data_IF_385912639105
#
_entry.id   IF_385912639105
#
_cell.length_a   1.000
_cell.length_b   1.000
_cell.length_c   1.000
_cell.angle_alpha   90.00
_cell.angle_beta   90.00
_cell.angle_gamma   90.00
#
_symmetry.space_group_name_H-M   'P 1'
#
loop_
_entity.id
_entity.type
_entity.pdbx_description
1 polymer ?
#
# COMPACT_ATOMS: atom_id res chain seq x y z
N UNK A 1 9.40 -12.57 -11.06
CA UNK A 1 10.18 -13.94 -10.88
C UNK A 1 10.18 -14.25 -9.16
N UNK A 2 9.99 -13.55 -8.23
CA UNK A 2 10.09 -14.24 -6.74
C UNK A 2 8.65 -14.64 -6.47
N UNK A 3 7.53 -13.66 -6.85
CA UNK A 3 6.01 -14.12 -6.76
C UNK A 3 5.77 -15.58 -7.54
N UNK A 4 6.23 -16.45 -8.62
CA UNK A 4 6.36 -17.20 -8.73
C UNK A 4 6.91 -18.70 -8.17
N UNK A 5 8.20 -18.51 -7.64
CA UNK A 5 8.40 -19.12 -6.68
C UNK A 5 7.51 -19.35 -5.21
N UNK A 6 6.96 -18.34 -4.66
CA UNK A 6 6.31 -18.22 -3.79
C UNK A 6 5.06 -19.12 -3.84
N UNK A 7 4.12 -18.72 -4.97
CA UNK A 7 3.17 -19.26 -5.65
C UNK A 7 3.53 -20.98 -5.81
N UNK A 8 4.44 -21.16 -6.33
CA UNK A 8 4.46 -22.62 -6.26
C UNK A 8 4.88 -23.06 -4.89
N UNK A 9 5.67 -22.70 -3.98
CA UNK A 9 5.68 -22.92 -2.51
C UNK A 9 4.85 -23.37 -2.04
N UNK A 10 3.70 -22.42 -1.63
CA UNK A 10 2.29 -22.74 -1.25
C UNK A 10 1.91 -24.16 -1.87
N UNK A 11 1.80 -24.64 -2.90
CA UNK A 11 1.31 -25.90 -3.72
C UNK A 11 2.48 -26.71 -2.89
N UNK A 12 3.44 -26.67 -3.29
CA UNK A 12 4.59 -27.81 -3.19
C UNK A 12 4.67 -28.15 -1.38
N UNK A 13 4.65 -26.86 -0.56
CA UNK A 13 4.31 -27.46 0.97
C UNK A 13 3.17 -27.87 1.24
N UNK A 14 2.20 -27.56 0.84
CA UNK A 14 0.70 -27.89 1.00
C UNK A 14 0.94 -29.65 0.73
N UNK A 15 1.45 -29.92 -0.20
CA UNK A 15 1.53 -31.77 -0.73
C UNK A 15 2.19 -31.90 0.00
N UNK A 16 3.01 -31.90 0.73
CA UNK A 16 4.12 -31.78 1.86
C UNK A 16 3.37 -32.73 3.30
N UNK A 17 2.58 -31.33 3.31
CA UNK A 17 1.67 -31.36 4.73
C UNK A 17 0.85 -32.59 4.51
N UNK A 18 -0.02 -32.58 3.62
CA UNK A 18 -0.55 -33.18 3.26
C UNK A 18 -0.60 -34.65 3.36
N UNK A 19 0.27 -35.02 2.66
CA UNK A 19 1.26 -36.69 3.30
C UNK A 19 1.45 -36.53 4.18
N UNK A 20 1.85 -35.56 5.15
CA UNK A 20 2.18 -36.09 6.72
C UNK A 20 1.18 -35.94 7.51
N UNK A 21 -0.27 -35.08 7.19
CA UNK A 21 -1.17 -35.61 7.69
C UNK A 21 -1.85 -36.69 7.39
N UNK A 22 -2.07 -37.57 5.76
CA UNK A 22 -2.30 -38.61 5.96
C UNK A 22 -1.70 -39.59 6.28
N UNK A 23 -0.46 -39.80 6.70
CA UNK A 23 0.51 -40.89 7.63
C UNK A 23 -0.05 -40.91 8.94
N UNK A 24 -0.13 -39.23 9.60
CA UNK A 24 -0.75 -39.23 10.95
C UNK A 24 -2.13 -39.71 10.95
N UNK A 25 -2.76 -40.32 9.86
CA UNK A 25 -4.23 -40.59 10.25
C UNK A 25 -5.38 -39.81 9.63
N UNK A 26 -4.82 -38.64 8.89
CA UNK A 26 -6.13 -37.64 8.97
C UNK A 26 -6.41 -38.11 7.06
N UNK A 27 -7.26 -38.80 7.20
CA UNK A 27 -7.67 -38.84 5.21
C UNK A 27 -8.23 -38.22 4.66
N UNK A 28 -9.17 -37.09 5.43
CA UNK A 28 -9.75 -35.62 5.01
C UNK A 28 -9.04 -34.97 4.38
N UNK A 29 -7.59 -34.73 4.67
CA UNK A 29 -6.34 -33.89 4.42
C UNK A 29 -6.55 -33.17 2.91
N UNK A 30 -6.54 -33.94 1.69
CA UNK A 30 -6.87 -33.67 0.38
C UNK A 30 -7.99 -33.37 0.20
N UNK A 31 -8.86 -33.74 0.76
CA UNK A 31 -10.28 -33.56 0.27
C UNK A 31 -10.53 -31.74 0.74
N UNK A 32 -10.28 -31.60 1.67
CA UNK A 32 -9.91 -30.03 2.28
C UNK A 32 -9.33 -29.31 1.15
N UNK A 33 -8.08 -29.81 1.04
CA UNK A 33 -7.27 -28.82 0.06
C UNK A 33 -8.17 -28.85 -1.17
N UNK A 34 -8.32 -29.83 -1.97
CA UNK A 34 -9.01 -29.54 -3.23
C UNK A 34 -10.66 -28.74 -3.05
N UNK A 35 -11.21 -28.66 -2.01
CA UNK A 35 -12.31 -27.79 -1.61
C UNK A 35 -11.88 -26.87 -1.68
N UNK A 36 -11.02 -26.56 -0.92
CA UNK A 36 -10.71 -24.57 -0.63
C UNK A 36 -9.94 -24.08 -1.77
N UNK A 37 -9.42 -24.91 -3.38
CA UNK A 37 -9.44 -24.31 -4.65
C UNK A 37 -10.21 -23.89 -4.98
N UNK A 38 -11.57 -25.12 -4.86
CA UNK A 38 -12.68 -24.31 -5.47
C UNK A 38 -13.89 -23.19 -4.76
N UNK A 39 -13.36 -23.33 -3.70
CA UNK A 39 -13.98 -21.81 -2.37
C UNK A 39 -13.57 -20.68 -3.02
N UNK A 40 -12.01 -20.97 -3.14
CA UNK A 40 -11.42 -19.79 -3.37
C UNK A 40 -11.40 -19.07 -4.38
N UNK A 41 -11.78 -19.64 -5.75
CA UNK A 41 -11.90 -19.12 -6.93
C UNK A 41 -13.25 -19.00 -6.89
N UNK A 42 -14.13 -19.02 -6.15
CA UNK A 42 -15.67 -18.82 -6.29
C UNK A 42 -15.75 -17.34 -5.31
N UNK A 43 -14.81 -17.16 -4.15
CA UNK A 43 -14.75 -15.92 -3.63
C UNK A 43 -13.83 -15.27 -4.49
N UNK A 44 -12.58 -15.23 -4.80
CA UNK A 44 -12.18 -14.08 -5.86
C UNK A 44 -13.05 -13.61 -6.38
N UNK A 45 -14.02 -14.39 -7.37
CA UNK A 45 -15.02 -13.59 -8.51
C UNK A 45 -15.70 -12.72 -7.83
N UNK A 46 -15.91 -13.49 -7.06
CA UNK A 46 -17.30 -12.44 -5.30
C UNK A 46 -16.88 -11.12 -5.14
N UNK A 47 -15.97 -11.37 -4.80
CA UNK A 47 -15.15 -10.37 -4.53
C UNK A 47 -14.69 -9.07 -5.55
N UNK A 48 -14.80 -9.64 -6.46
CA UNK A 48 -14.28 -8.72 -7.93
C UNK A 48 -15.45 -8.02 -8.65
N UNK A 49 -16.64 -8.94 -8.54
CA UNK A 49 -17.95 -8.79 -8.92
C UNK A 49 -18.55 -7.36 -7.73
N UNK A 50 -18.05 -7.65 -6.21
CA UNK A 50 -18.74 -6.28 -5.24
C UNK A 50 -17.65 -5.51 -5.50
N UNK A 51 -16.78 -5.43 -5.64
CA UNK A 51 -15.65 -4.05 -5.79
C UNK A 51 -16.07 -3.41 -7.24
N UNK A 52 -16.49 -4.35 -8.07
CA UNK A 52 -16.98 -3.33 -9.34
C UNK A 52 -17.39 -1.81 -9.27
N UNK A 53 -18.70 -1.88 -8.11
CA UNK A 53 -19.42 -0.64 -8.44
C UNK A 53 -18.45 0.87 -7.35
N UNK A 54 -17.50 0.21 -6.04
CA UNK A 54 -16.73 0.87 -4.93
C UNK A 54 -15.72 1.27 -6.14
N UNK A 55 -15.49 0.33 -6.98
CA UNK A 55 -14.17 1.00 -7.80
C UNK A 55 -14.32 2.14 -8.67
N UNK A 56 -15.56 1.52 -9.37
CA UNK A 56 -15.97 2.43 -10.72
C UNK A 56 -16.23 4.09 -9.79
N UNK A 57 -16.96 4.30 -8.27
CA UNK A 57 -17.45 5.05 -7.74
C UNK A 57 -16.45 6.00 -7.77
N UNK A 58 -15.44 5.79 -6.87
CA UNK A 58 -13.54 6.13 -6.56
C UNK A 58 -13.21 6.30 -7.70
N UNK A 59 -12.97 5.59 -8.84
CA UNK A 59 -12.21 5.87 -10.46
C UNK A 59 -12.98 7.34 -11.32
N UNK A 60 -14.11 7.16 -10.93
CA UNK A 60 -15.09 8.62 -11.27
C UNK A 60 -14.64 9.42 -10.84
N UNK A 61 -14.46 9.82 -9.34
CA UNK A 61 -14.28 10.87 -8.41
C UNK A 61 -13.03 11.35 -8.73
N UNK A 62 -11.68 10.14 -9.11
CA UNK A 62 -10.47 10.57 -9.11
C UNK A 62 -10.36 11.27 -10.53
N UNK A 63 -10.90 10.85 -11.79
CA UNK A 63 -11.33 10.93 -13.01
C UNK A 63 -11.25 12.96 -12.79
N UNK A 64 -12.42 12.90 -12.15
CA UNK A 64 -12.78 14.91 -12.06
C UNK A 64 -11.74 15.54 -11.77
N UNK A 65 -11.13 14.59 -10.44
CA UNK A 65 -10.04 15.71 -9.85
C UNK A 65 -8.63 15.38 -11.04
N UNK A 66 -8.24 14.98 -11.93
CA UNK A 66 -7.34 14.77 -12.51
C UNK A 66 -7.96 15.62 -13.30
N UNK A 67 -9.00 15.76 -14.21
CA UNK A 67 -9.08 16.85 -15.51
C UNK A 67 -9.27 18.18 -14.82
N UNK A 68 -9.63 18.29 -13.82
CA UNK A 68 -9.47 19.94 -12.72
C UNK A 68 -8.54 20.29 -12.42
N UNK A 69 -7.38 19.63 -12.66
CA UNK A 69 -6.06 19.68 -12.22
C UNK A 69 -5.45 19.78 -10.81
N UNK A 70 -6.42 19.11 -9.79
CA UNK A 70 -5.67 18.65 -8.74
C UNK A 70 -4.22 18.60 -8.74
N UNK A 71 -4.14 17.20 -9.29
CA UNK A 71 -2.83 16.84 -9.34
C UNK A 71 -1.93 17.93 -9.72
N UNK A 72 -1.87 18.65 -10.57
CA UNK A 72 -0.84 20.19 -10.91
C UNK A 72 -0.97 21.40 -9.73
N UNK A 73 -2.12 21.20 -9.00
CA UNK A 73 -2.33 21.80 -7.88
C UNK A 73 -0.94 21.42 -6.11
N UNK A 74 -1.55 19.94 -6.05
CA UNK A 74 -0.72 19.00 -5.17
C UNK A 74 1.05 19.40 -5.89
N UNK A 75 0.62 18.51 -7.15
CA UNK A 75 2.69 18.61 -7.23
C UNK A 75 3.40 20.14 -7.57
N UNK A 76 2.65 21.14 -7.15
CA UNK A 76 3.15 22.35 -7.03
C UNK A 76 3.20 22.66 -5.68
N UNK A 77 2.36 22.19 -4.99
CA UNK A 77 2.26 22.54 -3.31
C UNK A 77 3.53 21.88 -2.51
N UNK A 78 3.78 20.36 -3.23
CA UNK A 78 4.87 19.70 -2.67
C UNK A 78 6.29 20.46 -3.52
N UNK A 79 6.39 21.24 -4.25
CA UNK A 79 7.52 21.33 -5.07
C UNK A 79 8.74 22.14 -4.13
N UNK A 80 8.29 22.78 -3.04
CA UNK A 80 9.67 23.45 -2.57
C UNK A 80 10.13 21.92 -1.74
N UNK A 81 9.99 21.08 -1.29
CA UNK A 81 10.08 20.11 -0.10
C UNK A 81 11.27 19.13 -1.17
N UNK A 82 10.99 18.78 -2.35
CA UNK A 82 11.04 17.70 -3.14
C UNK A 82 12.23 18.31 -3.96
N UNK A 83 12.45 19.89 -4.49
CA UNK A 83 13.74 20.20 -4.90
C UNK A 83 14.31 20.09 -3.63
N UNK A 84 14.41 20.16 -2.40
CA UNK A 84 15.68 20.12 -1.61
C UNK A 84 15.91 18.67 -1.75
N UNK A 85 15.01 17.59 -1.77
CA UNK A 85 15.09 16.27 -1.83
C UNK A 85 16.17 15.62 -2.71
N UNK A 86 16.02 16.42 -4.32
CA UNK A 86 17.00 16.25 -5.25
C UNK A 86 17.94 16.75 -5.75
N UNK A 87 19.20 17.78 -4.95
CA UNK A 87 19.85 18.37 -5.15
C UNK A 87 21.07 18.34 -6.20
N UNK A 88 21.00 17.03 -6.81
CA UNK A 88 21.91 16.56 -8.07
C UNK A 88 21.04 16.88 -9.48
N UNK A 89 19.90 17.41 -9.29
CA UNK A 89 18.86 18.02 -10.45
C UNK A 89 19.35 18.71 -10.97
N UNK A 90 19.98 19.62 -12.01
CA UNK A 90 19.96 21.37 -12.39
C UNK A 90 18.42 21.72 -11.84
N UNK A 91 18.33 23.26 -12.03
CA UNK A 91 17.25 24.09 -11.47
C UNK A 91 16.54 23.80 -12.81
N UNK A 92 15.70 23.88 -12.61
CA UNK A 92 14.57 24.18 -14.17
C UNK A 92 14.42 23.22 -15.00
N UNK A 93 15.13 21.87 -14.69
CA UNK A 93 15.28 20.66 -15.40
C UNK A 93 13.42 20.30 -15.43
N UNK A 94 13.37 19.77 -16.66
CA UNK A 94 12.12 19.05 -16.75
C UNK A 94 11.43 18.00 -16.05
N UNK A 95 12.61 17.04 -15.39
CA UNK A 95 12.30 15.93 -14.78
C UNK A 95 11.65 16.20 -13.41
N UNK A 96 11.68 17.70 -12.96
CA UNK A 96 11.32 17.88 -11.69
C UNK A 96 10.02 17.71 -11.72
N UNK A 97 9.28 18.52 -12.79
CA UNK A 97 8.16 18.22 -13.51
C UNK A 97 7.47 16.90 -13.20
N UNK A 98 7.93 16.01 -13.69
CA UNK A 98 7.47 14.35 -14.13
C UNK A 98 7.74 13.56 -12.48
N UNK A 99 8.66 13.72 -11.77
CA UNK A 99 9.16 13.70 -10.60
C UNK A 99 7.64 14.24 -9.44
N UNK A 100 7.31 15.39 -9.48
CA UNK A 100 6.22 16.05 -8.76
C UNK A 100 4.54 15.65 -9.38
N UNK A 101 4.22 15.34 -10.49
CA UNK A 101 3.24 14.31 -11.30
C UNK A 101 3.22 13.31 -10.51
N UNK A 102 4.04 12.15 -11.00
CA UNK A 102 3.97 11.21 -9.99
C UNK A 102 3.76 10.98 -8.71
N UNK A 103 4.61 11.63 -7.83
CA UNK A 103 4.31 11.56 -6.38
C UNK A 103 2.85 12.15 -6.25
N UNK A 104 2.29 13.01 -6.82
CA UNK A 104 1.20 13.45 -6.20
C UNK A 104 0.10 12.72 -7.47
N UNK A 105 0.29 12.29 -7.96
CA UNK A 105 -0.58 11.15 -8.58
C UNK A 105 -0.69 9.48 -7.54
N UNK A 106 0.36 9.14 -6.95
CA UNK A 106 0.54 8.35 -5.82
C UNK A 106 -0.43 8.74 -4.92
N UNK A 107 -0.33 9.78 -4.20
CA UNK A 107 -0.53 10.35 -3.27
C UNK A 107 -2.38 10.13 -2.95
N UNK A 108 -2.78 10.45 -4.64
CA UNK A 108 -3.97 10.60 -4.47
C UNK A 108 -4.42 8.90 -5.07
N UNK A 109 -3.51 8.12 -5.12
CA UNK A 109 -3.89 6.91 -5.96
C UNK A 109 -4.47 6.79 -7.19
N UNK A 110 -3.76 7.58 -8.46
CA UNK A 110 -4.10 7.34 -9.37
C UNK A 110 -2.69 7.18 -9.90
N UNK A 111 -2.96 5.30 -10.09
CA UNK A 111 -1.86 4.34 -10.50
C UNK A 111 -1.66 4.52 -11.64
N UNK A 112 -2.79 5.17 -12.92
CA UNK A 112 -2.73 5.05 -14.25
C UNK A 112 -1.68 6.15 -14.69
N UNK A 113 -2.20 7.23 -14.16
CA UNK A 113 -1.24 8.62 -13.86
C UNK A 113 0.07 8.25 -13.55
N UNK A 114 0.53 7.72 -12.60
CA UNK A 114 1.03 7.86 -11.23
C UNK A 114 2.73 6.96 -12.28
N UNK A 115 2.05 5.81 -12.76
CA UNK A 115 3.33 4.84 -13.45
C UNK A 115 3.62 5.29 -14.71
N UNK A 116 3.27 6.07 -15.76
CA UNK A 116 3.60 6.68 -17.09
C UNK A 116 4.48 8.20 -16.80
N UNK A 117 4.29 9.25 -15.58
CA UNK A 117 4.77 9.91 -15.20
C UNK A 117 6.13 9.33 -14.79
N UNK A 118 6.11 8.44 -13.76
CA UNK A 118 7.27 7.81 -12.86
C UNK A 118 8.38 6.53 -14.44
N UNK A 119 8.02 6.61 -15.13
CA UNK A 119 8.77 6.25 -16.03
C UNK A 119 9.67 6.66 -16.97
N UNK A 120 8.48 8.02 -16.88
CA UNK A 120 9.20 9.39 -18.00
C UNK A 120 10.10 10.30 -17.00
N UNK A 121 9.90 10.15 -15.61
CA UNK A 121 11.04 10.89 -15.03
C UNK A 121 12.11 9.65 -14.85
N UNK A 122 12.04 8.99 -14.83
CA UNK A 122 13.18 7.30 -14.77
C UNK A 122 14.17 7.96 -15.89
N UNK A 123 13.13 8.22 -17.55
CA UNK A 123 13.89 8.27 -18.71
C UNK A 123 14.89 9.35 -18.21
N UNK A 124 14.17 10.43 -18.13
CA UNK A 124 14.89 11.87 -17.70
C UNK A 124 16.02 11.99 -16.96
N UNK A 125 15.82 11.38 -15.77
CA UNK A 125 17.44 11.28 -15.07
C UNK A 125 18.25 10.56 -15.75
N UNK A 126 17.81 9.46 -16.56
CA UNK A 126 18.95 8.32 -17.16
C UNK A 126 19.53 9.45 -18.08
N UNK A 127 18.83 10.06 -18.68
CA UNK A 127 19.81 11.04 -19.75
C UNK A 127 21.07 11.85 -18.99
N UNK A 128 20.62 12.41 -17.71
CA UNK A 128 21.40 13.17 -16.88
C UNK A 128 22.77 11.85 -16.19
N UNK A 129 22.22 10.75 -16.57
CA UNK A 129 23.05 9.88 -15.91
C UNK A 129 24.73 9.32 -16.62
N UNK A 130 25.67 9.71 -15.85
CA UNK A 130 26.78 9.49 -16.40
C UNK A 130 26.77 7.93 -16.39
N UNK A 131 27.00 7.07 -15.51
CA UNK A 131 26.92 5.55 -15.63
C UNK A 131 25.60 4.88 -15.84
N UNK A 132 25.29 4.68 -17.12
CA UNK A 132 24.17 4.16 -17.70
C UNK A 132 23.31 2.95 -17.10
N UNK A 133 24.61 1.98 -15.90
CA UNK A 133 24.06 1.34 -15.82
C UNK A 133 23.94 1.01 -14.15
N UNK A 134 24.19 2.05 -13.49
CA UNK A 134 24.47 2.13 -12.16
C UNK A 134 23.15 3.40 -11.66
N UNK A 135 22.50 3.38 -10.66
CA UNK A 135 21.61 3.80 -10.03
C UNK A 135 22.09 4.97 -9.71
N UNK A 136 21.52 6.57 -9.83
CA UNK A 136 22.02 8.48 -9.27
C UNK A 136 21.62 8.34 -8.13
N UNK A 137 21.99 8.95 -7.00
CA UNK A 137 21.44 9.73 -6.00
C UNK A 137 19.81 10.19 -6.38
N UNK A 138 19.49 10.93 -7.06
CA UNK A 138 18.20 11.30 -7.64
C UNK A 138 17.11 9.99 -7.72
N UNK A 139 17.67 9.00 -9.19
CA UNK A 139 16.88 7.60 -9.14
C UNK A 139 16.46 7.02 -7.76
N UNK A 140 17.91 6.91 -6.52
CA UNK A 140 17.29 6.33 -5.56
C UNK A 140 16.16 7.03 -4.92
N UNK A 141 16.44 8.25 -4.55
CA UNK A 141 15.67 8.88 -3.93
C UNK A 141 14.28 9.19 -4.05
N UNK A 142 13.84 9.00 -5.67
CA UNK A 142 12.77 8.97 -6.38
C UNK A 142 12.10 7.65 -6.26
N UNK A 143 12.90 6.56 -6.11
CA UNK A 143 12.54 5.04 -6.29
C UNK A 143 11.78 4.92 -4.81
N UNK A 144 12.61 5.38 -3.30
CA UNK A 144 12.27 5.47 -2.15
C UNK A 144 11.35 6.52 -1.76
N UNK A 145 10.57 7.43 -2.11
CA UNK A 145 9.31 8.06 -2.16
C UNK A 145 8.21 7.57 -2.62
N UNK A 146 8.52 6.55 -3.61
CA UNK A 146 7.21 5.61 -4.62
C UNK A 146 7.24 4.64 -3.67
N UNK A 147 8.27 3.88 -3.13
CA UNK A 147 7.96 2.75 -2.32
C UNK A 147 7.65 3.15 -1.39
N UNK A 148 7.86 3.69 -0.31
CA UNK A 148 7.47 4.42 0.92
C UNK A 148 6.09 5.16 1.17
N UNK A 149 5.25 5.48 -0.35
CA UNK A 149 4.16 5.88 -1.22
C UNK A 149 3.78 6.55 0.02
N UNK A 150 3.65 7.53 0.32
CA UNK A 150 2.27 8.44 0.62
C UNK A 150 1.17 8.23 0.16
N UNK A 151 0.36 7.35 0.96
CA UNK A 151 -1.11 7.61 0.06
C UNK A 151 -1.99 8.32 1.10
N UNK A 152 -2.74 9.52 0.28
CA UNK A 152 -3.76 9.89 1.01
C UNK A 152 -5.09 9.13 1.00
N UNK A 153 -5.38 8.77 -0.19
CA UNK A 153 -6.88 7.89 0.32
C UNK A 153 -6.93 6.48 -0.49
N UNK A 154 -6.60 5.62 0.72
CA UNK A 154 -6.71 4.02 0.44
C UNK A 154 -8.04 3.79 -0.16
N UNK A 155 -8.39 3.87 -1.41
CA UNK A 155 -10.04 3.33 -2.18
C UNK A 155 -9.83 2.03 -2.01
N UNK A 156 -8.28 1.42 -2.52
CA UNK A 156 -8.93 -0.11 -2.86
C UNK A 156 -9.34 -0.82 -1.61
N UNK A 157 -8.56 -0.47 -0.68
CA UNK A 157 -8.66 -0.96 1.06
C UNK A 157 -9.94 -0.64 1.34
N UNK A 158 -10.29 0.59 1.28
CA UNK A 158 -11.74 0.51 1.67
C UNK A 158 -12.85 -0.15 0.79
N UNK A 159 -12.54 -0.18 -0.30
CA UNK A 159 -13.71 -0.96 -1.40
C UNK A 159 -13.32 -2.59 -0.88
N UNK A 160 -12.37 -2.94 -0.51
CA UNK A 160 -12.07 -4.24 -0.43
C UNK A 160 -12.98 -4.64 1.16
N UNK A 161 -12.40 -3.86 1.89
CA UNK A 161 -13.67 -4.01 3.25
C UNK A 161 -15.23 -3.37 3.40
N UNK A 162 -15.24 -2.44 2.37
CA UNK A 162 -16.65 -2.82 2.32
C UNK A 162 -17.50 -4.09 1.49
N UNK A 163 -16.71 -4.83 0.98
CA UNK A 163 -16.81 -6.02 -0.57
C UNK A 163 -17.25 -7.07 1.04
N UNK A 164 -16.16 -7.23 1.81
CA UNK A 164 -16.14 -8.14 3.41
C UNK A 164 -17.10 -7.70 4.01
N UNK A 165 -17.83 -6.78 3.97
CA UNK A 165 -19.04 -6.42 5.23
C UNK A 165 -18.49 -5.76 6.38
N UNK A 166 -17.83 -5.04 6.40
CA UNK A 166 -16.84 -4.50 7.13
C UNK A 166 -18.11 -3.38 7.58
N UNK A 167 -18.47 -3.17 9.46
CA UNK A 167 -18.91 -2.15 9.63
C UNK A 167 -19.05 -1.40 9.65
N UNK A 168 -17.96 -0.99 9.60
CA UNK A 168 -16.95 0.80 9.40
C UNK A 168 -15.83 0.54 8.57
N UNK A 169 -16.14 0.26 7.15
CA UNK A 169 -14.99 0.43 6.26
C UNK A 169 -13.78 1.53 6.20
N UNK A 170 -13.94 2.64 6.46
CA UNK A 170 -13.71 3.75 6.85
C UNK A 170 -12.84 3.59 8.53
N UNK A 171 -12.91 3.14 8.89
CA UNK A 171 -12.30 3.04 10.50
C UNK A 171 -10.64 2.65 10.40
N UNK A 172 -10.53 1.85 9.10
CA UNK A 172 -9.13 2.15 8.77
C UNK A 172 -7.99 3.26 8.00
N UNK A 173 -9.02 4.12 7.82
CA UNK A 173 -8.58 5.45 6.87
C UNK A 173 -7.30 6.08 7.46
N UNK A 174 -7.46 7.00 8.95
CA UNK A 174 -6.63 7.47 9.47
C UNK A 174 -5.78 6.77 9.97
N UNK A 175 -5.77 5.21 10.60
CA UNK A 175 -4.63 4.28 10.95
C UNK A 175 -3.46 4.11 10.11
N UNK A 176 -3.65 4.04 8.18
CA UNK A 176 -3.44 3.59 7.11
C UNK A 176 -2.79 5.32 6.50
N UNK A 177 -2.91 5.92 6.41
CA UNK A 177 -2.31 8.13 7.01
C UNK A 177 -1.62 7.88 7.48
N UNK A 178 -1.50 7.74 9.06
CA UNK A 178 -0.30 7.85 10.02
C UNK A 178 0.61 6.45 9.61
N UNK A 179 0.36 5.48 9.20
CA UNK A 179 1.33 4.30 8.72
C UNK A 179 2.13 4.96 7.33
N UNK A 180 1.27 5.31 7.13
CA UNK A 180 1.66 5.95 5.72
C UNK A 180 2.63 7.09 5.46
N UNK A 181 2.22 7.72 6.47
CA UNK A 181 3.36 9.36 6.73
C UNK A 181 4.28 8.99 7.33
N UNK A 182 4.64 8.13 8.49
CA UNK A 182 5.97 7.57 9.33
C UNK A 182 6.33 6.48 7.90
N UNK A 183 6.53 5.50 7.19
CA UNK A 183 6.99 5.06 6.17
C UNK A 183 7.75 5.89 5.41
N UNK A 184 6.98 7.05 4.69
CA UNK A 184 7.36 8.13 4.22
C UNK A 184 8.46 8.77 5.21
N UNK A 185 8.76 9.68 6.41
CA UNK A 185 9.33 10.07 6.70
C UNK A 185 10.69 9.11 7.24
N UNK A 186 10.55 8.15 7.30
CA UNK A 186 11.77 7.23 7.71
C UNK A 186 12.47 6.77 6.10
N UNK A 187 11.76 7.10 4.88
CA UNK A 187 11.99 6.64 4.30
C UNK A 187 13.04 7.69 3.12
N UNK A 188 12.63 8.89 3.41
CA UNK A 188 12.93 10.22 3.46
C UNK A 188 14.28 10.49 4.00
N UNK A 189 14.38 9.98 5.98
CA UNK A 189 15.41 10.27 6.71
C UNK A 189 16.53 9.43 6.10
N UNK A 190 16.12 8.35 5.74
CA UNK A 190 17.33 7.17 6.05
C UNK A 190 17.78 7.37 3.87
N UNK A 191 17.31 7.50 3.36
CA UNK A 191 17.70 7.78 2.12
C UNK A 191 18.45 9.56 2.10
N UNK A 192 18.45 10.47 2.77
CA UNK A 192 18.87 11.52 2.72
C UNK A 192 19.90 11.32 3.59
N UNK A 193 20.27 10.62 4.80
CA UNK A 193 21.41 10.40 5.72
C UNK A 193 22.35 9.69 5.04
N UNK A 194 22.08 8.26 3.93
CA UNK A 194 23.18 7.75 2.74
C UNK A 194 23.76 8.62 2.11
N UNK A 195 22.29 10.03 1.55
CA UNK A 195 23.17 10.59 0.43
C UNK A 195 23.66 11.62 0.95
N UNK A 196 24.12 11.77 2.12
CA UNK A 196 24.24 13.27 2.53
C UNK A 196 23.63 14.13 2.62
N UNK A 197 22.25 14.35 2.22
CA UNK A 197 22.23 15.64 1.68
C UNK A 197 21.32 16.14 3.48
N UNK A 198 21.58 17.46 3.43
CA UNK A 198 21.36 18.17 4.70
C UNK A 198 19.54 18.49 4.68
N UNK A 199 19.34 17.22 5.71
CA UNK A 199 18.03 17.38 5.96
C UNK A 199 18.00 18.44 7.43
N UNK A 200 18.79 19.53 7.95
CA UNK A 200 18.86 20.70 8.84
C UNK A 200 18.38 21.72 7.93
N UNK A 201 18.51 21.87 6.33
CA UNK A 201 17.78 23.25 5.73
C UNK A 201 16.15 23.13 6.08
N UNK A 202 16.25 24.52 6.53
CA UNK A 202 15.16 25.20 6.77
C UNK A 202 13.48 24.43 6.31
N UNK A 203 13.28 24.39 4.81
CA UNK A 203 12.40 23.51 4.50
C UNK A 203 11.85 22.17 4.77
N UNK A 204 13.31 21.42 4.42
CA UNK A 204 13.47 19.96 5.35
C UNK A 204 13.11 20.03 6.48
N UNK A 205 13.54 20.53 7.71
CA UNK A 205 13.13 20.41 8.76
C UNK A 205 11.85 20.84 9.18
N UNK A 206 11.42 21.95 8.80
CA UNK A 206 9.82 22.38 8.91
C UNK A 206 9.11 21.28 8.77
N UNK A 207 9.33 20.52 7.34
CA UNK A 207 8.57 19.54 6.84
C UNK A 207 9.17 18.15 8.10
N UNK A 208 9.83 17.99 8.44
CA UNK A 208 10.30 16.44 8.91
C UNK A 208 9.29 16.99 9.89
N UNK A 209 10.00 18.51 10.71
CA UNK A 209 9.25 18.46 12.51
C UNK A 209 7.79 18.64 12.26
N UNK A 210 7.43 19.21 10.90
CA UNK A 210 5.78 19.30 10.85
C UNK A 210 5.07 18.19 11.04
N UNK A 211 5.78 17.21 9.61
CA UNK A 211 4.95 15.67 9.88
C UNK A 211 4.98 14.83 10.87
N UNK A 212 6.39 14.87 11.77
CA UNK A 212 6.20 14.53 12.82
C UNK A 212 5.51 14.85 14.25
N UNK A 213 5.42 16.44 14.36
CA UNK A 213 4.15 16.89 15.32
C UNK A 213 3.11 16.89 15.09
N UNK A 214 2.46 16.47 13.80
CA UNK A 214 1.02 16.14 12.82
C UNK A 214 0.77 14.66 13.77
N UNK A 215 1.16 13.63 13.48
CA UNK A 215 1.54 12.26 13.47
C UNK A 215 1.38 12.23 15.30
N UNK A 216 2.51 12.79 16.25
CA UNK A 216 2.58 13.07 17.51
C UNK A 216 1.31 13.52 18.16
N UNK A 217 0.78 14.73 17.30
CA UNK A 217 -0.53 15.58 18.33
C UNK A 217 -1.78 14.49 18.14
N UNK A 218 -1.62 13.66 16.61
CA UNK A 218 -2.86 12.86 16.63
C UNK A 218 -2.72 11.56 17.73
N UNK A 219 -1.49 11.18 17.47
CA UNK A 219 -1.65 9.66 18.84
C UNK A 219 -1.73 9.99 19.95
N UNK A 220 -0.82 11.61 20.70
CA UNK A 220 -1.55 12.08 21.70
C UNK A 220 -2.96 12.33 22.08
N UNK A 221 -3.57 13.03 21.22
CA UNK A 221 -4.66 13.19 21.08
C UNK A 221 -5.65 11.90 21.41
N UNK A 222 -5.40 10.93 20.72
CA UNK A 222 -6.00 9.70 20.42
C UNK A 222 -5.97 8.77 21.86
N UNK A 223 -4.78 8.43 22.27
CA UNK A 223 -4.47 8.49 23.71
C UNK A 223 -4.96 8.52 25.31
N UNK A 224 -5.46 10.34 24.87
CA UNK A 224 -6.31 10.62 25.99
C UNK A 224 -7.46 10.36 25.73
N UNK A 225 -8.16 9.54 25.09
CA UNK A 225 -9.46 8.99 24.99
C UNK A 225 -9.79 7.63 25.17
N UNK A 226 -11.22 7.29 25.53
CA UNK A 226 -11.66 6.06 25.68
C UNK A 226 -11.87 5.48 24.51
N UNK A 227 -12.08 4.14 24.32
CA UNK A 227 -12.11 3.62 23.27
C UNK A 227 -13.43 3.68 22.18
N UNK A 228 -14.21 4.32 23.27
CA UNK A 228 -15.90 4.39 22.52
C UNK A 228 -16.12 5.97 21.44
N UNK A 229 -15.52 6.94 22.31
CA UNK A 229 -15.04 8.20 21.70
C UNK A 229 -14.10 8.33 20.80
N UNK A 230 -12.80 7.68 21.00
CA UNK A 230 -11.88 7.17 19.64
C UNK A 230 -12.43 6.72 18.61
N UNK A 231 -12.90 5.74 18.49
CA UNK A 231 -13.98 5.04 17.37
C UNK A 231 -14.78 6.08 16.87
N UNK A 232 -15.98 6.62 17.60
CA UNK A 232 -16.78 7.65 17.28
C UNK A 232 -15.98 8.66 16.12
N UNK A 233 -14.60 9.18 16.83
CA UNK A 233 -14.12 10.51 16.29
C UNK A 233 -13.72 9.86 15.57
N UNK A 234 -12.19 9.02 15.28
CA UNK A 234 -12.52 8.18 13.87
C UNK A 234 -12.98 7.78 12.79
N UNK A 235 -14.18 7.77 13.05
CA UNK A 235 -15.11 7.16 12.14
C UNK A 235 -15.80 8.66 11.73
N UNK A 236 -16.21 9.69 12.22
CA UNK A 236 -16.42 10.57 11.91
C UNK A 236 -15.79 11.80 11.12
N UNK A 237 -14.14 11.46 11.43
CA UNK A 237 -13.29 11.98 10.96
C UNK A 237 -13.00 12.10 9.74
N UNK A 238 -13.08 10.56 9.68
CA UNK A 238 -12.66 10.02 8.55
C UNK A 238 -13.61 9.64 7.25
N UNK A 239 -15.20 9.73 7.64
CA UNK A 239 -16.05 9.88 6.92
C UNK A 239 -16.08 11.09 6.29
N UNK A 240 -15.75 12.40 7.29
CA UNK A 240 -15.77 13.59 6.59
C UNK A 240 -14.40 13.90 5.86
N UNK A 241 -13.66 13.47 6.18
CA UNK A 241 -12.49 13.94 4.87
C UNK A 241 -13.06 13.04 3.52
N UNK A 242 -13.48 12.33 3.93
CA UNK A 242 -13.19 11.24 2.67
C UNK A 242 -14.39 11.90 1.77
N UNK A 243 -15.93 12.71 2.56
CA UNK A 243 -16.53 13.26 1.48
C UNK A 243 -16.30 14.60 1.60
N UNK A 244 -15.50 15.45 2.17
CA UNK A 244 -14.69 16.73 1.80
C UNK A 244 -14.07 16.53 0.75
N UNK A 245 -13.26 15.25 0.25
CA UNK A 245 -12.73 15.44 -1.07
C UNK A 245 -13.63 15.08 -2.10
N UNK A 246 -14.03 14.37 -2.00
CA UNK A 246 -15.25 14.06 -3.24
C UNK A 246 -16.11 15.09 -3.15
N UNK A 247 -16.13 16.10 -2.53
CA UNK A 247 -17.11 17.41 -2.57
C UNK A 247 -15.83 18.35 -3.25
N UNK A 248 -14.81 18.46 -2.63
CA UNK A 248 -13.75 19.21 -3.48
C UNK A 248 -13.31 18.94 -4.77
N UNK A 249 -13.34 17.48 -5.08
CA UNK A 249 -12.98 16.97 -6.37
C UNK A 249 -14.15 17.80 -7.48
N UNK A 250 -15.52 17.33 -7.12
CA UNK A 250 -16.55 18.09 -8.00
C UNK A 250 -16.74 19.54 -7.98
N UNK A 251 -16.42 20.08 -6.87
CA UNK A 251 -16.38 21.48 -6.90
C UNK A 251 -15.10 22.23 -8.25
N UNK A 252 -14.20 21.62 -7.55
CA UNK A 252 -12.95 21.86 -8.94
C UNK A 252 -13.56 21.88 -9.91
N UNK A 253 -13.97 20.35 -10.54
CA UNK A 253 -14.36 20.30 -11.60
C UNK A 253 -15.32 21.38 -12.09
N UNK A 254 -16.19 21.81 -11.19
CA UNK A 254 -17.14 22.55 -11.83
C UNK A 254 -16.39 24.19 -11.82
N UNK A 255 -15.62 24.50 -11.21
CA UNK A 255 -14.91 25.58 -10.92
C UNK A 255 -13.93 25.88 -12.28
N UNK A 256 -13.59 24.83 -12.44
CA UNK A 256 -12.77 24.60 -14.07
C UNK A 256 -13.42 24.31 -15.06
N UNK A 257 -14.65 24.36 -15.25
CA UNK A 257 -15.67 24.16 -16.48
C UNK A 257 -15.79 22.82 -17.17
N UNK A 258 -15.33 21.55 -16.30
CA UNK A 258 -15.15 20.67 -16.78
C UNK A 258 -16.32 19.82 -16.83
N UNK A 259 -16.99 18.66 -18.01
CA UNK A 259 -18.16 18.15 -17.83
C UNK A 259 -17.98 17.92 -16.63
N UNK A 260 -18.07 17.54 -15.02
CA UNK A 260 -18.07 17.02 -13.79
C UNK A 260 -18.93 15.37 -14.13
N UNK A 261 -20.11 15.52 -14.89
CA UNK A 261 -20.92 13.85 -15.04
C UNK A 261 -20.30 13.06 -16.30
N UNK A 262 -19.79 13.49 -16.74
CA UNK A 262 -18.96 12.66 -18.17
C UNK A 262 -17.52 12.69 -18.18
N UNK A 263 -16.80 13.40 -17.16
CA UNK A 263 -15.34 13.18 -16.64
C UNK A 263 -15.75 11.84 -15.73
N UNK A 264 -16.66 11.68 -14.36
CA UNK A 264 -17.09 10.83 -13.97
C UNK A 264 -17.18 9.66 -14.40
N UNK A 265 -18.04 9.17 -15.57
CA UNK A 265 -18.57 8.20 -16.25
C UNK A 265 -17.30 7.53 -17.14
N UNK A 266 -16.34 8.46 -17.31
CA UNK A 266 -15.41 8.27 -17.99
C UNK A 266 -14.37 6.68 -16.83
N UNK A 267 -13.45 8.08 -15.87
CA UNK A 267 -13.71 7.12 -14.49
C UNK A 267 -14.13 6.13 -14.20
N UNK A 268 -15.56 5.96 -14.44
CA UNK A 268 -16.38 4.84 -13.76
C UNK A 268 -16.01 3.59 -14.60
N UNK A 269 -16.25 3.89 -15.89
CA UNK A 269 -15.57 2.70 -16.89
C UNK A 269 -13.93 2.38 -16.79
N UNK A 270 -13.51 2.97 -16.44
CA UNK A 270 -12.03 2.43 -16.23
C UNK A 270 -12.02 1.60 -14.39
N UNK A 271 -12.98 2.07 -14.01
CA UNK A 271 -13.05 1.20 -12.36
C UNK A 271 -13.77 -0.06 -13.25
N UNK A 272 -14.79 -0.39 -13.40
CA UNK A 272 -15.08 -1.15 -14.33
C UNK A 272 -14.55 -2.30 -14.79
N UNK A 273 -13.22 -2.16 -15.50
CA UNK A 273 -12.00 -2.58 -16.28
C UNK A 273 -11.26 -3.04 -15.59
N UNK A 274 -10.90 -2.07 -14.72
CA UNK A 274 -10.07 -2.55 -13.24
C UNK A 274 -10.47 -3.73 -12.63
N UNK A 275 -12.12 -3.80 -12.16
CA UNK A 275 -11.83 -4.72 -11.52
C UNK A 275 -12.25 -6.32 -12.04
N UNK A 276 -12.10 -5.86 -13.57
CA UNK A 276 -12.16 -7.41 -14.35
C UNK A 276 -11.15 -7.91 -14.24
N UNK A 277 -10.07 -7.26 -14.86
CA UNK A 277 -8.46 -7.33 -15.09
C UNK A 277 -7.73 -8.35 -13.71
N UNK A 278 -8.79 -7.50 -12.07
CA UNK A 278 -7.90 -7.92 -11.16
C UNK A 278 -8.69 -9.60 -10.53
N UNK A 279 -9.61 -10.21 -11.45
CA UNK A 279 -9.91 -11.67 -11.22
C UNK A 279 -8.90 -12.73 -11.50
N UNK A 280 -7.93 -12.79 -12.76
CA UNK A 280 -6.64 -13.65 -12.57
C UNK A 280 -6.11 -13.69 -11.72
N UNK A 281 -5.64 -12.70 -11.38
CA UNK A 281 -4.99 -12.39 -10.48
C UNK A 281 -5.36 -12.87 -8.46
N UNK A 282 -6.97 -12.12 -8.10
CA UNK A 282 -7.42 -12.53 -7.29
C UNK A 282 -7.34 -14.13 -7.46
N UNK A 283 -8.09 -14.72 -8.27
CA UNK A 283 -7.96 -16.00 -8.25
C UNK A 283 -6.66 -16.67 -7.58
N UNK A 284 -5.83 -16.14 -8.94
CA UNK A 284 -4.11 -17.10 -8.74
C UNK A 284 -3.44 -17.20 -7.17
N UNK A 285 -3.70 -16.09 -6.79
CA UNK A 285 -3.25 -15.90 -5.17
C UNK A 285 -3.87 -16.41 -4.25
N UNK A 286 -5.49 -16.06 -4.20
CA UNK A 286 -6.01 -16.92 -3.27
C UNK A 286 -6.81 -17.86 -3.11
N UNK A 287 -6.15 -18.83 -4.64
CA UNK A 287 -6.13 -20.34 -4.55
C UNK A 287 -4.77 -21.58 -4.07
N UNK A 288 -3.71 -20.23 -4.25
CA UNK A 288 -2.59 -20.77 -3.73
C UNK A 288 -2.66 -20.64 -1.99
N UNK A 289 -2.64 -19.41 -2.10
CA UNK A 289 -3.00 -19.15 -0.09
C UNK A 289 -4.33 -20.06 0.86
N UNK A 290 -5.12 -20.36 0.02
CA UNK A 290 -5.90 -21.01 0.30
C UNK A 290 -5.78 -22.77 0.31
N UNK A 291 -4.73 -23.25 -0.33
CA UNK A 291 -4.28 -24.48 -0.14
C UNK A 291 -3.09 -24.36 0.68
N UNK A 292 -2.48 -23.58 0.71
CA UNK A 292 -1.34 -23.25 1.86
C UNK A 292 -2.05 -23.52 3.24
N UNK A 293 -2.98 -22.81 3.36
CA UNK A 293 -3.71 -22.74 4.71
C UNK A 293 -4.45 -23.91 5.07
N UNK A 294 -5.52 -24.58 4.00
CA UNK A 294 -6.07 -25.50 3.92
C UNK A 294 -5.08 -26.90 4.66
N UNK A 295 -3.72 -26.84 3.83
CA UNK A 295 -2.46 -27.86 4.28
C UNK A 295 -2.36 -27.82 6.35
N UNK A 296 -2.53 -26.70 6.82
CA UNK A 296 -2.33 -26.34 8.04
C UNK A 296 -1.08 -25.92 8.18
N UNK A 297 0.01 -25.35 7.24
CA UNK A 297 1.10 -25.26 7.39
C UNK A 297 0.98 -23.74 7.29
N UNK A 298 -0.10 -22.72 7.28
CA UNK A 298 0.10 -21.37 7.18
C UNK A 298 0.23 -20.84 8.87
N UNK A 299 -0.95 -21.95 9.82
CA UNK A 299 -1.22 -22.13 10.95
C UNK A 299 0.16 -22.11 11.55
N UNK A 300 1.08 -23.12 11.43
CA UNK A 300 2.04 -23.55 11.82
C UNK A 300 3.10 -22.81 11.75
N UNK A 301 3.39 -21.66 10.51
CA UNK A 301 3.98 -20.38 10.63
C UNK A 301 3.20 -19.86 11.96
N UNK A 302 2.54 -19.15 11.78
CA UNK A 302 1.67 -18.19 12.50
C UNK A 302 2.09 -18.56 13.86
N UNK A 303 1.85 -20.09 14.43
CA UNK A 303 1.68 -20.84 15.75
C UNK A 303 3.55 -20.21 16.08
N UNK A 304 4.42 -21.23 14.96
CA UNK A 304 5.90 -20.40 15.40
C UNK A 304 6.19 -19.06 15.90
N UNK A 305 5.53 -18.53 14.84
CA UNK A 305 6.40 -16.61 15.28
C UNK A 305 6.18 -16.55 16.76
N UNK A 306 4.48 -16.74 16.98
CA UNK A 306 3.50 -15.83 17.94
C UNK A 306 4.42 -16.75 19.30
N UNK A 307 4.82 -17.94 19.27
CA UNK A 307 5.27 -18.22 20.42
C UNK A 307 6.61 -18.12 20.74
N UNK A 308 7.89 -17.49 19.52
CA UNK A 308 8.91 -16.79 19.67
C UNK A 308 8.50 -15.21 20.17
N UNK A 309 7.32 -14.95 19.72
CA UNK A 309 6.88 -13.00 19.95
C UNK A 309 6.77 -13.15 21.73
N UNK A 310 6.08 -14.63 21.69
CA UNK A 310 5.69 -14.56 23.58
C UNK A 310 6.52 -14.86 24.44
N UNK A 311 7.84 -15.67 23.72
CA UNK A 311 8.91 -16.02 24.68
C UNK A 311 9.75 -14.85 24.47
N UNK A 312 9.56 -13.76 23.92
CA UNK A 312 10.33 -11.87 24.25
C UNK A 312 9.12 -11.07 25.39
N UNK A 313 8.73 -12.10 25.56
CA UNK A 313 7.40 -10.79 26.63
C UNK A 313 6.59 -9.95 25.80
N UNK A 314 6.15 -10.12 24.36
CA UNK A 314 5.38 -9.14 23.54
C UNK A 314 4.34 -10.27 23.78
N UNK A 315 3.21 -9.03 23.22
CA UNK A 315 1.63 -9.42 22.82
C UNK A 315 2.11 -10.21 21.19
N UNK A 316 1.20 -11.34 20.28
CA UNK A 316 1.63 -11.70 19.52
C UNK A 316 -0.12 -11.74 18.98
N UNK A 317 -1.08 -10.77 19.06
CA UNK A 317 -2.34 -10.64 18.57
C UNK A 317 -2.06 -10.23 16.97
N UNK A 318 -1.01 -9.51 16.61
CA UNK A 318 -0.14 -8.96 15.40
C UNK A 318 0.53 -9.65 14.49
N UNK A 319 0.22 -10.97 14.83
CA UNK A 319 1.07 -12.29 14.29
C UNK A 319 0.55 -12.61 12.90
N UNK A 320 -0.50 -12.89 13.24
CA UNK A 320 -2.18 -13.10 12.24
C UNK A 320 -2.29 -12.77 11.06
N UNK A 321 -1.63 -11.19 11.31
CA UNK A 321 -1.70 -10.23 10.31
C UNK A 321 -0.40 -10.01 9.06
N UNK A 322 0.77 -10.63 10.06
CA UNK A 322 2.43 -11.00 9.11
C UNK A 322 2.61 -11.15 7.63
N UNK A 323 1.98 -12.21 7.70
CA UNK A 323 2.07 -12.43 6.01
C UNK A 323 1.83 -11.34 5.13
N UNK A 324 0.43 -10.67 5.27
CA UNK A 324 0.87 -9.30 4.63
C UNK A 324 1.79 -8.54 4.75
N UNK A 325 2.40 -8.17 5.69
CA UNK A 325 3.34 -7.39 6.15
C UNK A 325 4.86 -7.78 5.28
N UNK A 326 5.00 -9.17 5.42
CA UNK A 326 5.94 -10.27 4.71
C UNK A 326 5.77 -10.07 3.56
N UNK A 327 4.86 -10.36 2.71
CA UNK A 327 4.24 -10.21 0.99
C UNK A 327 3.85 -8.67 0.74
N UNK A 328 3.84 -7.79 1.29
CA UNK A 328 3.97 -5.99 0.77
C UNK A 328 5.37 -5.84 -0.14
N UNK A 329 6.66 -5.69 0.45
CA UNK A 329 8.10 -5.70 -0.24
C UNK A 329 8.34 -6.48 -1.85
N UNK A 330 7.21 -7.57 -1.50
CA UNK A 330 7.70 -8.86 -2.23
C UNK A 330 6.43 -8.80 -3.87
N UNK A 331 5.37 -8.63 -3.65
CA UNK A 331 4.26 -8.41 -4.46
C UNK A 331 3.10 -8.06 -3.64
N UNK A 332 2.79 -6.50 -4.63
CA UNK A 332 1.94 -6.05 -4.02
C UNK A 332 0.66 -6.82 -4.40
N UNK A 333 0.07 -7.88 -5.74
CA UNK A 333 -1.33 -8.64 -5.27
C UNK A 333 -1.14 -9.89 -4.39
N UNK A 334 0.11 -10.30 -3.64
CA UNK A 334 -0.04 -11.25 -2.58
C UNK A 334 0.13 -10.26 -1.55
N UNK A 335 0.41 -9.70 -1.60
CA UNK A 335 0.18 -9.15 0.15
C UNK A 335 -1.33 -8.65 -0.08
N UNK A 336 -2.11 -8.23 -0.99
CA UNK A 336 -3.74 -7.41 -1.24
C UNK A 336 -4.36 -9.59 -0.68
N UNK A 337 -4.07 -10.29 -1.72
CA UNK A 337 -4.10 -11.77 -1.09
C UNK A 337 -4.35 -11.94 -0.08
N UNK A 338 -3.21 -11.84 0.80
CA UNK A 338 -3.01 -12.04 2.26
C UNK A 338 -3.83 -11.66 3.45
N UNK A 339 -4.11 -10.10 2.80
CA UNK A 339 -5.21 -9.18 3.64
C UNK A 339 -6.26 -9.79 3.29
N UNK A 340 -6.88 -10.10 2.48
CA UNK A 340 -8.30 -10.37 2.07
C UNK A 340 -8.58 -12.06 2.81
N UNK A 341 -7.14 -13.29 2.85
CA UNK A 341 -7.11 -13.78 3.88
C UNK A 341 -7.82 -13.68 5.31
N UNK A 342 -6.58 -12.85 5.55
CA UNK A 342 -7.17 -12.11 6.69
C UNK A 342 -8.29 -11.90 7.09
N UNK A 343 -9.12 -11.18 6.14
CA UNK A 343 -10.76 -10.34 6.55
C UNK A 343 -10.92 -11.46 6.82
N UNK A 344 -10.95 -12.64 5.44
CA UNK A 344 -12.17 -13.92 5.73
C UNK A 344 -11.91 -14.47 6.73
N UNK A 345 -11.01 -14.99 7.69
CA UNK A 345 -10.56 -15.89 8.36
C UNK A 345 -10.49 -15.21 9.88
N UNK A 346 -10.59 -14.36 10.17
CA UNK A 346 -10.63 -13.07 11.24
C UNK A 346 -11.83 -12.72 11.36
N UNK A 347 -11.93 -12.10 10.38
CA UNK A 347 -13.01 -11.02 9.90
C UNK A 347 -12.62 -10.06 10.11
N UNK A 348 -13.38 -8.73 9.10
CA UNK A 348 -12.83 -7.64 8.42
C UNK A 348 -12.78 -6.23 9.51
N UNK A 349 -13.53 -6.45 10.62
CA UNK A 349 -13.60 -5.76 11.86
C UNK A 349 -12.66 -6.25 13.07
N UNK A 350 -12.11 -7.48 13.10
CA UNK A 350 -10.72 -7.94 13.67
C UNK A 350 -9.79 -7.24 14.38
N UNK A 351 -8.78 -7.05 15.21
CA UNK A 351 -7.66 -6.70 15.10
C UNK A 351 -6.98 -7.58 14.04
N UNK A 352 -6.38 -8.44 13.78
CA UNK A 352 -5.76 -8.89 12.57
C UNK A 352 -6.37 -8.06 11.02
N UNK A 353 -7.89 -8.56 10.83
CA UNK A 353 -8.22 -7.89 9.57
C UNK A 353 -8.01 -6.79 9.42
N UNK A 354 -8.54 -5.91 10.14
CA UNK A 354 -7.58 -3.95 10.04
C UNK A 354 -6.68 -4.09 10.26
N UNK A 355 -5.58 -4.61 11.11
CA UNK A 355 -3.97 -4.80 10.96
C UNK A 355 -3.14 -4.74 9.52
N UNK A 356 -4.12 -6.08 8.81
CA UNK A 356 -3.79 -6.43 7.62
C UNK A 356 -4.17 -4.92 6.81
N UNK A 357 -5.27 -4.88 7.04
CA UNK A 357 -5.14 -3.48 5.64
C UNK A 357 -4.35 -2.23 5.98
N UNK A 358 -4.11 -2.10 7.39
CA UNK A 358 -3.39 -0.96 7.29
C UNK A 358 -1.77 -1.11 7.15
N UNK A 359 -1.19 -2.62 7.17
CA UNK A 359 0.07 -3.12 6.61
C UNK A 359 -0.03 -2.87 4.38
N UNK A 360 -1.25 -3.36 3.99
CA UNK A 360 -1.50 -3.28 3.05
C UNK A 360 -1.25 -1.70 2.15
N UNK A 361 -1.87 -0.68 3.50
CA UNK A 361 -1.59 0.46 3.05
C UNK A 361 -0.52 1.54 3.61
N UNK A 362 0.48 1.10 4.26
CA UNK A 362 1.61 1.50 5.03
C UNK A 362 2.83 2.11 3.72
N UNK A 363 2.78 1.47 2.94
CA UNK A 363 3.62 1.44 1.63
C UNK A 363 3.69 0.69 0.52
N UNK A 364 3.95 0.44 -0.29
CA UNK A 364 3.86 0.01 -1.72
C UNK A 364 5.06 -0.85 -1.95
N UNK A 365 5.09 -1.30 -2.95
CA UNK A 365 6.08 -2.88 -3.03
C UNK A 365 7.06 -2.44 -3.42
N UNK A 366 8.32 -2.84 -2.75
CA UNK A 366 9.46 -2.19 -2.68
C UNK A 366 10.33 -3.23 -4.36
N UNK A 367 9.69 -4.05 -4.38
CA UNK A 367 10.65 -4.90 -5.16
C UNK A 367 9.67 -4.91 -6.70
N UNK A 368 8.10 -4.64 -6.83
CA UNK A 368 7.81 -4.04 -8.37
C UNK A 368 8.62 -2.84 -8.69
N UNK A 369 8.83 -1.91 -7.33
CA UNK A 369 9.02 -0.58 -7.67
C UNK A 369 10.35 -0.23 -8.54
N UNK A 370 11.05 -1.11 -7.59
CA UNK A 370 12.56 -1.06 -8.39
C UNK A 370 12.62 -1.93 -9.59
N UNK A 371 11.98 -3.03 -9.86
CA UNK A 371 11.77 -3.75 -11.07
C UNK A 371 11.05 -2.58 -12.63
N UNK A 372 10.34 -2.29 -12.39
CA UNK A 372 9.53 -1.42 -13.06
C UNK A 372 10.46 -0.08 -13.66
N UNK A 373 11.05 0.81 -12.50
CA UNK A 373 11.71 1.94 -12.21
C UNK A 373 13.65 1.74 -12.74
N UNK A 374 13.53 0.95 -12.12
CA UNK A 374 15.16 0.42 -12.69
C UNK A 374 15.18 -0.43 -14.08
N UNK A 375 14.57 -1.49 -14.08
CA UNK A 375 14.22 -1.61 -15.44
C UNK A 375 14.00 -1.39 -16.86
N UNK A 376 13.16 0.05 -16.64
CA UNK A 376 12.60 0.55 -18.26
C UNK A 376 14.36 1.64 -18.25
N UNK A 377 15.12 1.81 -17.77
CA UNK A 377 16.01 3.05 -18.14
C UNK A 377 17.48 1.51 -18.04
N UNK A 378 17.25 0.42 -17.46
CA UNK A 378 18.48 -0.91 -17.65
C UNK A 378 19.47 -0.58 -16.88
N UNK A 379 18.95 -0.04 -14.91
CA UNK A 379 19.82 -0.23 -14.12
C UNK A 379 19.91 -1.47 -13.60
N UNK A 380 21.26 -2.03 -13.27
CA UNK A 380 21.66 -2.81 -12.81
C UNK A 380 22.61 -3.37 -11.75
N UNK A 381 23.06 -1.94 -11.34
CA UNK A 381 23.16 -1.59 -9.78
C UNK A 381 22.43 -0.76 -9.29
N UNK A 382 21.87 -0.86 -8.23
CA UNK A 382 20.94 0.03 -7.48
C UNK A 382 21.24 -0.05 -6.26
N UNK A 383 22.25 0.38 -6.30
CA UNK A 383 23.40 0.32 -5.01
C UNK A 383 22.46 0.77 -3.53
N UNK A 384 22.54 1.04 -2.96
CA UNK A 384 21.46 1.25 -1.64
C UNK A 384 19.88 1.42 -1.80
N UNK A 385 19.34 1.37 -2.58
CA UNK A 385 17.69 1.92 -3.61
C UNK A 385 17.24 0.79 -2.42
N UNK A 386 17.92 -0.68 -2.57
CA UNK A 386 17.18 -2.11 -1.91
C UNK A 386 17.16 -1.82 -0.39
N UNK A 387 17.89 -1.41 0.26
CA UNK A 387 18.23 -1.18 1.53
C UNK A 387 17.22 0.24 2.18
N UNK A 388 17.43 0.98 1.09
CA UNK A 388 16.82 2.42 1.84
C UNK A 388 14.84 1.71 1.66
N UNK A 389 14.63 1.65 0.90
CA UNK A 389 13.05 0.85 0.22
C UNK A 389 12.44 -0.16 1.43
N UNK A 390 13.64 -1.21 1.76
CA UNK A 390 13.40 -2.34 3.03
C UNK A 390 13.51 -1.62 4.10
N UNK A 391 14.03 -0.47 4.49
CA UNK A 391 14.11 0.25 5.84
C UNK A 391 12.97 0.61 6.13
N UNK A 392 12.12 1.61 4.73
CA UNK A 392 11.00 2.37 5.02
C UNK A 392 9.87 1.25 5.43
N UNK A 393 9.64 0.12 4.07
CA UNK A 393 8.33 -0.90 4.58
C UNK A 393 8.63 -1.07 6.07
N UNK A 394 9.69 -1.36 6.95
CA UNK A 394 10.36 -1.95 8.33
C UNK A 394 9.31 -0.82 8.66
N UNK A 395 9.97 0.35 8.70
CA UNK A 395 8.89 1.56 9.98
C UNK A 395 7.96 1.62 9.71
N UNK A 396 7.02 0.95 8.41
CA UNK A 396 5.67 1.63 8.04
C UNK A 396 5.15 0.27 8.60
N UNK A 397 5.98 -0.89 8.85
CA UNK A 397 5.54 -1.93 9.42
C UNK A 397 5.16 -2.10 11.10
N UNK A 398 6.50 -1.09 11.86
CA UNK A 398 6.38 -0.96 13.05
C UNK A 398 4.99 -0.23 13.62
N UNK A 399 5.30 1.10 12.44
CA UNK A 399 3.98 2.17 13.01
C UNK A 399 2.73 1.39 12.63
N UNK A 400 2.56 0.61 12.02
CA UNK A 400 1.22 -0.13 11.39
C UNK A 400 1.04 -0.86 12.59
N UNK A 401 1.70 -1.63 13.69
CA UNK A 401 1.53 -2.18 14.38
C UNK A 401 1.06 -1.47 15.86
N UNK A 402 2.29 0.03 16.05
CA UNK A 402 1.60 0.57 17.11
C UNK A 402 0.40 1.50 16.91
N UNK A 403 0.32 2.02 15.77
CA UNK A 403 -1.01 2.57 15.30
C UNK A 403 -2.24 1.64 15.66
N UNK A 404 -2.08 0.44 14.87
CA UNK A 404 -3.37 -0.61 15.35
C UNK A 404 -3.51 -0.95 16.78
N UNK A 405 -2.69 -1.35 17.72
CA UNK A 405 -2.72 -1.04 19.31
C UNK A 405 -3.62 0.07 19.83
N UNK A 406 -2.97 1.25 19.46
CA UNK A 406 -4.04 2.11 19.63
C UNK A 406 -5.08 2.53 19.47
N UNK A 407 -5.25 2.16 18.41
CA UNK A 407 -6.99 2.19 17.51
C UNK A 407 -7.58 1.36 17.72
N UNK A 408 -7.02 -0.06 17.90
CA UNK A 408 -8.42 -1.27 17.61
C UNK A 408 -7.87 -2.29 19.44
N UNK A 409 -6.66 -2.40 19.40
CA UNK A 409 -6.26 -2.91 21.01
C UNK A 409 -6.69 -3.21 22.19
#
# INVERSE_FOLDING_TARGET
MVLNYIWIAFFVIAFVFAVIGLAMGDTTIFQKIVDSTFDSSKNAFEISLGLTGVLALWLGIMKIGEKAGVVNVLARALSPVFTKLFPDIPKNHPVMGSIFMNIASNMLGLDNAATPTGLKAMAQMQELNQKKDTATNPMIMFLVLNTSGLTIIPTTILAFRASYGAAQPTDVFIPILLATLVATLAGIIITSLWQRINILQHVLLFTIFGMCAFVGIIIWGFGQMDKNTMNTVTTVASNMILLGIILCFILAGFFKKVNVYDAFIEGAKEGFTTAVKIIPYLVAILVGIGVFRASGAMDMVIRGISWSVEQCGFNSDFVGALPTAIMKPLSGSGARGMMLEAMKNYGPDSFVGRLSCIFQGSTDTTFYILAVYFGSVSIRNTRHAVACGLLADLAGVFAAIIIAYLFFG
#
